data_IF_859183510671
#
_entry.id   IF_859183510671
#
_cell.length_a   1.000
_cell.length_b   1.000
_cell.length_c   1.000
_cell.angle_alpha   90.00
_cell.angle_beta   90.00
_cell.angle_gamma   90.00
#
_symmetry.space_group_name_H-M   'P 1'
#
loop_
_entity.id
_entity.type
_entity.pdbx_description
1 polymer ?
#
# COMPACT_ATOMS: atom_id res chain seq x y z
N UNK A 1 -13.89 8.65 17.70
CA UNK A 1 -14.16 7.24 17.47
C UNK A 1 -12.98 6.07 17.61
N UNK A 2 -13.35 4.93 17.44
CA UNK A 2 -12.57 3.93 17.57
C UNK A 2 -12.44 3.49 16.14
N UNK A 3 -10.86 3.34 15.07
CA UNK A 3 -10.59 3.24 14.13
C UNK A 3 -9.46 1.82 14.28
N UNK A 4 -9.88 0.42 13.49
CA UNK A 4 -8.79 -0.05 13.48
C UNK A 4 -8.26 -0.25 12.19
N UNK A 5 -7.03 -0.30 11.70
CA UNK A 5 -6.45 -0.10 10.64
C UNK A 5 -6.07 -1.69 10.14
N UNK A 6 -6.12 -2.27 8.87
CA UNK A 6 -5.85 -4.01 8.65
C UNK A 6 -5.19 -3.10 7.58
N UNK A 7 -3.86 -3.85 7.35
CA UNK A 7 -3.23 -3.67 5.87
C UNK A 7 -1.85 -3.64 6.65
N UNK A 8 -1.10 -3.27 5.37
CA UNK A 8 0.45 -3.23 5.68
C UNK A 8 0.90 -2.29 6.29
N UNK A 9 1.42 -2.44 7.62
CA UNK A 9 2.00 -1.06 8.49
C UNK A 9 3.48 -1.85 8.92
N UNK A 10 4.28 -0.82 9.75
CA UNK A 10 5.20 -1.28 10.46
C UNK A 10 5.10 -2.88 10.94
N UNK A 11 6.32 -3.55 10.82
CA UNK A 11 7.88 -3.59 10.19
C UNK A 11 7.86 -3.46 8.42
N UNK A 12 6.39 -3.98 7.61
CA UNK A 12 6.55 -3.64 6.27
C UNK A 12 7.09 -2.24 5.71
N UNK A 13 8.13 -2.55 4.51
CA UNK A 13 8.18 -1.31 3.84
C UNK A 13 7.66 -1.53 2.50
N UNK A 14 7.83 0.24 2.08
CA UNK A 14 7.26 -0.01 1.38
C UNK A 14 5.97 1.33 1.56
N UNK A 15 5.55 2.02 0.48
CA UNK A 15 4.95 3.12 0.57
C UNK A 15 3.26 3.38 0.50
N UNK A 16 3.06 1.38 0.90
CA UNK A 16 1.49 1.36 1.34
C UNK A 16 1.46 1.36 2.88
N UNK A 17 2.80 0.46 3.00
CA UNK A 17 3.14 0.56 4.80
C UNK A 17 3.10 2.02 5.40
N UNK A 18 3.59 2.49 4.57
CA UNK A 18 4.15 4.41 5.33
C UNK A 18 2.84 5.04 5.32
N UNK A 19 2.36 5.13 4.34
CA UNK A 19 0.69 5.70 3.90
C UNK A 19 0.02 5.05 5.34
N UNK A 20 -0.44 4.16 5.40
CA UNK A 20 -0.93 3.02 6.53
C UNK A 20 -0.26 3.94 7.85
N UNK A 21 0.78 3.90 8.64
CA UNK A 21 1.62 4.38 9.60
C UNK A 21 1.08 6.04 9.77
N UNK A 22 1.57 6.43 8.58
CA UNK A 22 1.32 8.02 8.72
C UNK A 22 -0.53 8.55 8.83
N UNK A 23 -1.49 7.41 7.85
CA UNK A 23 -2.37 8.31 8.27
C UNK A 23 -3.41 7.88 9.82
N UNK A 24 -2.87 6.73 10.01
CA UNK A 24 -3.35 6.36 11.55
C UNK A 24 -2.93 7.44 12.64
N UNK A 25 -1.02 7.95 12.55
CA UNK A 25 -0.75 8.51 13.51
C UNK A 25 -1.39 9.87 13.01
N UNK A 26 -2.16 10.77 12.01
CA UNK A 26 -2.78 11.96 11.58
C UNK A 26 -4.06 11.39 12.59
N UNK A 27 -4.51 10.52 12.48
CA UNK A 27 -5.95 10.02 13.20
C UNK A 27 -6.16 9.91 14.57
N UNK A 28 -4.73 9.67 15.04
CA UNK A 28 -4.68 9.55 16.44
C UNK A 28 -4.61 10.93 16.84
N UNK A 29 -3.48 12.04 16.13
CA UNK A 29 -3.19 13.68 16.70
C UNK A 29 -4.64 14.19 16.27
N UNK A 30 -5.78 13.93 15.56
CA UNK A 30 -7.11 14.29 15.62
C UNK A 30 -7.92 13.74 16.76
N UNK A 31 -7.17 12.91 17.79
CA UNK A 31 -8.32 12.49 18.81
C UNK A 31 -9.07 11.07 18.70
N UNK A 32 -8.88 10.23 18.03
CA UNK A 32 -9.15 9.08 17.67
C UNK A 32 -8.69 8.13 18.33
N UNK A 33 -9.12 7.28 18.74
CA UNK A 33 -8.46 5.90 19.60
C UNK A 33 -8.04 4.68 18.20
N UNK A 34 -7.10 4.92 17.40
CA UNK A 34 -6.24 4.19 16.12
C UNK A 34 -5.15 2.79 17.08
N UNK A 35 -5.70 1.80 16.30
CA UNK A 35 -5.12 0.66 16.27
C UNK A 35 -4.68 0.00 14.78
N UNK A 36 -3.57 -0.60 14.96
CA UNK A 36 -3.34 -1.33 13.49
C UNK A 36 -3.21 -2.46 13.75
N UNK A 37 -3.87 -3.63 12.76
CA UNK A 37 -3.76 -5.16 12.76
C UNK A 37 -2.68 -5.06 11.31
N UNK A 38 -1.66 -5.57 11.54
CA UNK A 38 -0.86 -5.75 10.52
C UNK A 38 -0.35 -7.72 10.30
N UNK A 39 0.27 -7.29 9.52
CA UNK A 39 0.51 -9.44 8.67
C UNK A 39 1.76 -9.87 9.36
N UNK A 40 1.57 -10.74 9.76
CA UNK A 40 2.55 -11.79 10.35
C UNK A 40 3.38 -12.37 9.40
N UNK A 41 2.62 -12.38 7.98
CA UNK A 41 2.82 -12.45 6.84
C UNK A 41 2.30 -12.22 5.59
N UNK A 42 2.83 -11.25 4.96
CA UNK A 42 2.09 -10.50 3.74
C UNK A 42 2.43 -11.37 2.58
N UNK A 43 3.39 -11.68 2.40
CA UNK A 43 3.64 -12.27 0.86
C UNK A 43 4.82 -13.89 1.61
N UNK A 44 4.12 -14.84 0.87
CA UNK A 44 4.90 -16.08 1.15
C UNK A 44 6.44 -15.51 -0.17
N UNK A 45 7.63 -16.23 0.35
CA UNK A 45 8.66 -15.45 0.11
C UNK A 45 8.58 -15.63 -1.43
N UNK A 46 7.92 -16.43 -2.08
CA UNK A 46 8.31 -16.87 -3.64
C UNK A 46 7.47 -16.36 -4.90
N UNK A 47 6.29 -15.16 -3.61
CA UNK A 47 5.28 -14.19 -4.58
C UNK A 47 6.13 -12.49 -3.96
N UNK A 48 7.01 -12.47 -3.29
CA UNK A 48 7.75 -11.55 -3.24
C UNK A 48 8.93 -10.88 -4.32
N UNK A 49 8.81 -9.87 -4.98
CA UNK A 49 9.35 -9.50 -5.84
C UNK A 49 10.50 -8.82 -5.36
N UNK A 50 11.05 -8.36 -3.74
CA UNK A 50 12.40 -7.71 -3.36
C UNK A 50 13.21 -9.01 -2.79
N UNK A 51 13.68 -8.28 -2.14
CA UNK A 51 14.70 -9.22 -0.90
C UNK A 51 14.48 -9.31 0.32
N UNK A 52 13.59 -8.13 0.95
CA UNK A 52 13.44 -7.97 2.24
C UNK A 52 12.50 -7.23 2.16
N UNK A 53 11.05 -7.91 2.99
CA UNK A 53 9.78 -7.30 3.14
C UNK A 53 9.87 -6.08 4.23
N UNK A 54 10.38 -6.28 5.46
CA UNK A 54 10.57 -5.80 6.71
C UNK A 54 11.71 -4.64 6.43
N UNK A 55 11.80 -3.68 7.35
CA UNK A 55 12.72 -2.69 8.05
C UNK A 55 13.04 -3.05 9.42
N UNK A 56 14.54 -2.58 9.82
CA UNK A 56 14.86 -2.58 11.17
C UNK A 56 14.28 -1.71 12.26
N UNK A 57 13.81 -0.03 10.90
CA UNK A 57 13.79 0.49 11.87
C UNK A 57 12.80 0.80 12.81
N UNK A 58 12.66 1.50 13.94
CA UNK A 58 11.66 1.63 14.91
C UNK A 58 10.40 1.62 14.43
N UNK A 59 9.47 0.92 15.86
CA UNK A 59 8.17 1.69 15.23
C UNK A 59 7.46 2.89 15.16
N UNK A 60 6.68 3.15 14.80
CA UNK A 60 6.05 4.65 15.61
C UNK A 60 5.62 5.05 16.69
N UNK A 61 5.59 5.36 17.73
CA UNK A 61 5.86 5.59 18.90
C UNK A 61 4.85 5.93 19.48
N UNK A 62 3.14 6.28 18.52
CA UNK A 62 2.36 6.85 19.22
C UNK A 62 0.94 6.19 18.91
N UNK A 63 1.62 4.74 17.65
CA UNK A 63 0.44 3.99 17.27
C UNK A 63 0.98 2.26 18.02
N UNK A 64 -0.41 1.76 18.37
CA UNK A 64 -0.10 0.60 18.64
C UNK A 64 -0.91 -0.59 17.50
N UNK A 65 0.24 -0.98 16.90
CA UNK A 65 0.49 -1.95 15.60
C UNK A 65 1.05 -3.32 16.11
N UNK A 66 0.05 -4.32 15.78
CA UNK A 66 -0.62 -5.74 16.15
C UNK A 66 0.12 -6.48 14.84
N UNK A 67 0.64 -7.50 15.11
CA UNK A 67 0.96 -8.88 13.85
C UNK A 67 0.14 -9.57 14.21
N UNK A 68 -0.95 -9.67 13.71
CA UNK A 68 -2.04 -10.48 13.25
C UNK A 68 -2.17 -11.86 12.08
N UNK A 69 -2.38 -10.98 11.20
CA UNK A 69 -2.75 -11.80 9.93
C UNK A 69 -2.35 -12.43 9.28
N UNK A 70 -2.36 -13.53 8.96
CA UNK A 70 -1.39 -14.24 7.92
C UNK A 70 -2.11 -14.71 6.22
N UNK A 71 -1.32 -14.10 5.02
CA UNK A 71 -2.18 -13.85 4.15
C UNK A 71 -2.94 -15.05 3.36
N UNK A 72 -1.93 -16.33 4.08
CA UNK A 72 -2.48 -17.76 3.53
C UNK A 72 -3.13 -18.70 4.04
N UNK A 73 -3.20 -18.29 5.82
CA UNK A 73 -3.58 -19.01 6.82
C UNK A 73 -5.18 -18.56 7.14
N UNK A 74 -5.82 -19.46 6.74
CA UNK A 74 -7.47 -19.11 7.26
C UNK A 74 -7.63 -19.21 8.60
N UNK A 75 -7.45 -19.67 9.45
CA UNK A 75 -7.04 -19.67 10.92
C UNK A 75 -7.01 -18.00 11.20
N UNK A 76 -5.71 -17.91 10.81
CA UNK A 76 -5.67 -16.13 11.11
C UNK A 76 -6.41 -14.83 10.86
N UNK A 77 -7.25 -15.63 9.82
CA UNK A 77 -8.46 -14.58 9.22
C UNK A 77 -9.62 -14.90 10.08
N UNK A 78 -10.08 -16.06 10.67
CA UNK A 78 -10.98 -16.18 11.55
C UNK A 78 -10.58 -15.19 12.69
N UNK A 79 -9.50 -15.77 13.47
CA UNK A 79 -9.19 -15.46 14.89
C UNK A 79 -9.33 -13.77 14.75
N UNK A 80 -8.45 -13.34 13.71
CA UNK A 80 -8.18 -11.49 13.49
C UNK A 80 -9.80 -11.04 13.17
N UNK A 81 -10.93 -11.75 12.03
CA UNK A 81 -12.49 -10.96 12.31
C UNK A 81 -13.20 -11.10 13.84
N UNK A 82 -12.94 -12.53 14.37
CA UNK A 82 -13.18 -12.05 15.76
C UNK A 82 -12.77 -10.85 16.86
N UNK A 83 -11.61 -11.24 16.89
CA UNK A 83 -11.19 -9.77 17.84
C UNK A 83 -11.52 -8.80 17.39
N UNK A 84 -11.62 -8.75 16.11
CA UNK A 84 -11.92 -7.22 15.94
C UNK A 84 -13.70 -7.19 15.73
N UNK A 85 -14.50 -8.11 15.95
CA UNK A 85 -15.75 -8.26 16.25
C UNK A 85 -15.97 -7.57 17.86
N UNK A 86 -14.98 -8.21 18.46
CA UNK A 86 -14.70 -8.01 19.87
C UNK A 86 -14.89 -6.61 20.67
N UNK A 87 -13.59 -6.42 19.70
CA UNK A 87 -13.21 -4.89 19.82
C UNK A 87 -14.09 -3.56 19.41
N UNK A 88 -15.11 -4.31 18.90
CA UNK A 88 -15.87 -3.24 17.89
C UNK A 88 -15.55 -1.87 17.46
N UNK A 89 -14.40 -1.81 16.65
CA UNK A 89 -14.34 -0.58 15.95
C UNK A 89 -15.95 0.21 16.12
N UNK A 90 -15.98 1.76 15.72
CA UNK A 90 -16.49 2.18 14.87
C UNK A 90 -16.18 2.21 13.24
N UNK A 91 -14.82 1.86 12.63
CA UNK A 91 -14.79 2.00 11.80
C UNK A 91 -13.41 0.85 11.42
N UNK A 92 -13.43 -0.08 10.47
CA UNK A 92 -12.61 -1.28 9.74
C UNK A 92 -11.88 -0.47 8.74
N UNK A 93 -10.85 0.22 9.11
CA UNK A 93 -10.16 0.45 7.66
C UNK A 93 -9.25 -0.48 6.93
N UNK A 94 -9.45 -0.88 6.05
CA UNK A 94 -8.97 -1.62 5.12
C UNK A 94 -8.44 -1.07 3.72
N UNK A 95 -6.91 -1.17 3.86
CA UNK A 95 -6.11 -1.42 2.66
C UNK A 95 -6.04 -2.69 1.59
N UNK A 96 -7.07 -1.75 0.79
CA UNK A 96 -6.30 -3.49 -0.38
C UNK A 96 -5.55 -2.74 -2.03
N UNK A 97 -5.01 -3.49 -2.15
CA UNK A 97 -4.05 -2.94 -3.58
C UNK A 97 -3.81 -4.46 -4.17
N UNK A 98 -4.10 -5.74 -4.04
CA UNK A 98 -3.93 -7.14 -5.00
C UNK A 98 -4.66 -7.76 -4.73
N UNK A 99 -5.38 -8.51 -5.52
CA UNK A 99 -6.79 -9.53 -6.05
C UNK A 99 -6.04 -11.10 -4.70
N UNK A 100 -4.92 -11.06 -4.62
CA UNK A 100 -4.31 -12.08 -3.92
C UNK A 100 -4.69 -11.98 -2.23
N UNK A 101 -4.78 -10.52 -1.71
CA UNK A 101 -5.37 -10.20 -0.47
C UNK A 101 -6.97 -10.26 -0.16
N UNK A 102 -7.47 -10.51 -1.01
CA UNK A 102 -9.39 -10.63 -0.93
C UNK A 102 -9.68 -11.54 -0.33
N UNK A 103 -9.51 -12.65 -0.33
CA UNK A 103 -9.70 -13.87 0.23
C UNK A 103 -9.56 -13.67 1.95
N UNK A 104 -8.04 -13.04 2.56
CA UNK A 104 -7.91 -12.95 4.10
C UNK A 104 -8.82 -11.33 4.37
N UNK A 105 -9.04 -10.68 3.37
CA UNK A 105 -9.23 -9.18 4.05
C UNK A 105 -10.83 -9.31 3.78
N UNK A 106 -11.29 -10.27 2.78
CA UNK A 106 -13.05 -10.19 2.69
C UNK A 106 -13.76 -11.15 4.11
N UNK A 107 -12.82 -12.68 4.33
CA UNK A 107 -13.26 -13.48 5.62
C UNK A 107 -13.05 -12.62 6.72
N UNK A 108 -12.17 -11.48 6.96
CA UNK A 108 -11.98 -10.64 8.35
C UNK A 108 -12.99 -9.37 8.33
N UNK A 109 -13.36 -8.75 7.10
CA UNK A 109 -14.34 -8.18 6.87
C UNK A 109 -15.91 -8.36 7.62
N UNK A 110 -16.00 -9.76 6.79
CA UNK A 110 -17.54 -10.52 6.98
C UNK A 110 -17.77 -11.04 8.54
N UNK A 111 -16.58 -10.85 9.10
CA UNK A 111 -16.41 -11.85 10.55
C UNK A 111 -16.97 -10.65 11.22
N UNK A 112 -16.13 -9.65 11.44
CA UNK A 112 -16.07 -8.23 11.70
C UNK A 112 -17.24 -7.44 11.75
N UNK A 113 -17.82 -7.32 10.53
CA UNK A 113 -19.69 -7.08 10.71
C UNK A 113 -20.26 -7.19 11.20
N UNK A 114 -20.48 -8.94 11.37
CA UNK A 114 -22.00 -9.59 12.15
C UNK A 114 -22.11 -9.59 13.60
N UNK A 115 -21.63 -8.55 13.69
CA UNK A 115 -22.40 -8.43 15.02
C UNK A 115 -24.06 -7.38 15.23
N UNK A 116 -25.22 -8.27 16.30
CA UNK A 116 -26.33 -8.00 16.09
C UNK A 116 -26.88 -6.51 16.69
N UNK A 117 -26.47 -5.90 17.12
CA UNK A 117 -26.22 -4.95 18.05
C UNK A 117 -25.66 -3.28 17.64
N UNK A 118 -24.22 -3.55 17.10
CA UNK A 118 -23.70 -2.22 16.85
C UNK A 118 -22.91 -2.61 15.35
N UNK A 119 -22.74 -1.96 14.51
CA UNK A 119 -22.65 -2.47 13.52
C UNK A 119 -20.79 -1.29 12.86
N UNK A 120 -19.68 -2.20 12.82
CA UNK A 120 -18.31 -1.56 12.71
C UNK A 120 -18.75 -1.57 11.18
N UNK A 121 -18.59 -0.03 10.45
CA UNK A 121 -18.09 0.36 9.28
C UNK A 121 -17.01 -0.26 8.66
N UNK A 122 -17.20 -1.09 7.68
CA UNK A 122 -16.00 -1.21 6.56
C UNK A 122 -15.43 -0.50 5.74
N UNK A 123 -14.59 0.11 5.73
CA UNK A 123 -14.04 1.64 4.76
C UNK A 123 -13.21 0.92 3.73
N UNK A 124 -12.68 1.14 3.12
CA UNK A 124 -11.68 0.01 2.04
C UNK A 124 -10.91 1.40 1.46
N UNK A 125 -9.98 1.51 1.67
CA UNK A 125 -8.42 2.46 0.51
C UNK A 125 -8.05 1.65 -0.10
N UNK A 126 -8.57 1.96 -1.48
CA UNK A 126 -8.03 1.02 -2.77
C UNK A 126 -6.35 2.00 -3.57
N UNK A 127 -5.59 1.04 -3.40
CA UNK A 127 -4.39 1.66 -4.43
C UNK A 127 -4.86 0.99 -6.03
N UNK A 128 -4.99 -0.28 -6.00
CA UNK A 128 -5.98 -0.84 -7.32
C UNK A 128 -6.36 -1.70 -7.36
N UNK A 129 -7.65 -1.12 -7.85
CA UNK A 129 -8.95 -2.46 -7.88
C UNK A 129 -8.43 -3.40 -8.69
N UNK A 130 -8.25 -2.81 -10.04
CA UNK A 130 -7.72 -4.13 -11.15
C UNK A 130 -6.11 -3.94 -11.02
N UNK A 131 -5.34 -5.08 -11.24
CA UNK A 131 -4.03 -5.28 -11.25
C UNK A 131 -3.26 -4.68 -12.26
N UNK A 132 -2.18 -4.12 -12.39
CA UNK A 132 -0.96 -3.57 -13.60
C UNK A 132 -0.87 -5.11 -14.17
N UNK A 133 -0.57 -6.15 -13.88
CA UNK A 133 -0.45 -7.95 -14.25
C UNK A 133 -1.69 -8.32 -13.99
N UNK A 134 -1.93 -8.70 -15.01
CA UNK A 134 -3.35 -9.16 -14.72
C UNK A 134 -3.22 -11.06 -14.87
N UNK A 135 -4.11 -11.92 -13.92
CA UNK A 135 -4.29 -13.23 -13.55
C UNK A 135 -5.41 -13.84 -13.47
N UNK A 136 -5.45 -14.82 -13.97
CA UNK A 136 -6.68 -15.70 -14.08
C UNK A 136 -7.91 -15.87 -12.81
N UNK A 137 -8.56 -15.25 -12.33
CA UNK A 137 -9.46 -15.24 -11.07
C UNK A 137 -9.37 -14.10 -10.21
N UNK A 138 -8.40 -13.32 -11.13
CA UNK A 138 -8.53 -12.02 -10.16
C UNK A 138 -9.33 -11.40 -9.91
N UNK A 139 -10.57 -10.78 -11.17
CA UNK A 139 -11.47 -10.98 -11.32
C UNK A 139 -12.84 -11.41 -10.50
N UNK A 140 -13.02 -12.34 -9.84
CA UNK A 140 -13.72 -13.26 -8.97
C UNK A 140 -13.25 -12.88 -7.31
N UNK A 141 -11.92 -12.58 -7.39
CA UNK A 141 -11.72 -12.62 -5.64
C UNK A 141 -11.69 -10.58 -5.55
N UNK A 142 -11.41 -10.18 -6.45
CA UNK A 142 -11.57 -8.64 -6.34
C UNK A 142 -13.26 -8.43 -6.43
N UNK A 143 -14.53 -9.35 -6.71
CA UNK A 143 -15.66 -9.24 -6.38
C UNK A 143 -15.79 -9.49 -5.41
N UNK A 144 -15.41 -10.99 -4.75
CA UNK A 144 -15.41 -11.27 -3.36
C UNK A 144 -15.00 -10.23 -2.29
N UNK A 145 -14.36 -10.09 -2.82
CA UNK A 145 -13.58 -8.84 -1.58
C UNK A 145 -14.62 -7.71 -1.50
N UNK A 146 -14.63 -6.56 -2.76
CA UNK A 146 -16.10 -5.68 -2.99
C UNK A 146 -17.44 -6.02 -1.71
N UNK A 147 -17.77 -6.72 -2.06
CA UNK A 147 -18.94 -7.05 -1.75
C UNK A 147 -19.08 -7.23 -0.01
N UNK A 148 -17.44 -6.98 0.68
CA UNK A 148 -17.66 -7.01 2.09
C UNK A 148 -17.15 -5.68 2.41
N UNK A 149 -17.21 -4.79 2.04
CA UNK A 149 -17.27 -3.28 1.89
C UNK A 149 -18.65 -2.22 2.11
N UNK A 150 -18.54 -1.24 3.28
CA UNK A 150 -20.03 -0.26 3.11
C UNK A 150 -19.58 0.85 2.40
N UNK A 151 -17.90 1.71 2.27
CA UNK A 151 -17.68 2.25 1.69
C UNK A 151 -15.87 2.26 1.19
N UNK A 152 -15.13 3.21 -0.14
CA UNK A 152 -14.37 2.91 -0.85
C UNK A 152 -14.04 4.38 -0.49
N UNK A 153 -12.50 4.65 -0.60
CA UNK A 153 -11.87 5.87 -0.68
C UNK A 153 -10.60 5.20 -1.70
N UNK A 154 -10.72 6.19 -2.34
CA UNK A 154 -9.71 5.61 -4.00
C UNK A 154 -8.35 7.25 -4.48
N UNK A 155 -7.46 6.91 -4.99
CA UNK A 155 -6.96 8.05 -5.37
C UNK A 155 -6.69 8.50 -6.75
N UNK A 156 -7.87 8.19 -7.55
CA UNK A 156 -7.51 8.44 -8.84
C UNK A 156 -9.02 8.20 -9.58
N UNK A 157 -9.42 8.90 -10.53
CA UNK A 157 -10.63 8.76 -11.51
C UNK A 157 -10.43 7.15 -11.67
N UNK A 158 -9.44 6.90 -12.00
CA UNK A 158 -9.12 5.66 -12.70
C UNK A 158 -9.53 4.70 -11.72
N UNK A 159 -9.16 4.73 -10.89
CA UNK A 159 -9.18 3.68 -9.70
C UNK A 159 -11.17 3.44 -9.17
N UNK A 160 -11.70 4.65 -9.43
CA UNK A 160 -13.08 5.07 -8.91
C UNK A 160 -13.46 4.12 -10.39
N UNK A 161 -13.47 4.13 -11.74
CA UNK A 161 -13.94 4.10 -12.01
C UNK A 161 -14.14 2.69 -12.82
N UNK A 162 -12.63 1.38 -12.28
CA UNK A 162 -12.39 0.05 -11.97
C UNK A 162 -13.37 0.00 -11.05
N UNK A 163 -13.39 0.61 -9.89
CA UNK A 163 -14.89 0.10 -8.42
C UNK A 163 -15.97 -0.06 -9.29
N UNK A 164 -16.45 1.22 -9.85
CA UNK A 164 -17.64 0.85 -10.17
C UNK A 164 -17.85 -0.30 -11.06
N UNK A 165 -17.51 -1.07 -12.22
CA UNK A 165 -17.40 -1.76 -12.72
C UNK A 165 -17.59 -2.87 -12.26
N UNK A 166 -17.07 -3.25 -10.64
CA UNK A 166 -17.37 -4.20 -9.75
C UNK A 166 -18.59 -4.16 -9.20
N UNK A 167 -18.98 -3.06 -8.40
CA UNK A 167 -20.03 -2.46 -7.88
C UNK A 167 -20.35 -0.92 -7.56
N UNK A 168 -21.58 -0.77 -8.08
CA UNK A 168 -21.69 0.46 -7.89
C UNK A 168 -22.57 1.37 -7.49
N UNK A 169 -22.89 0.51 -6.48
CA UNK A 169 -23.92 0.92 -5.52
C UNK A 169 -23.08 1.09 -3.71
N UNK A 170 -21.83 1.16 -3.75
CA UNK A 170 -20.94 1.32 -2.79
C UNK A 170 -20.20 2.86 -2.84
N UNK A 171 -20.57 3.63 -1.98
CA UNK A 171 -20.07 5.06 -2.08
C UNK A 171 -18.91 4.90 -1.90
N UNK A 172 -17.96 6.53 -2.85
CA UNK A 172 -16.92 6.71 -3.34
C UNK A 172 -16.73 7.71 -3.25
N UNK A 173 -15.48 7.97 -2.18
CA UNK A 173 -14.98 9.50 -2.34
C UNK A 173 -13.18 9.11 -2.98
N UNK A 174 -13.32 10.39 -3.94
CA UNK A 174 -11.97 10.16 -4.33
C UNK A 174 -11.11 11.15 -3.72
N UNK A 175 -9.92 10.64 -3.18
CA UNK A 175 -8.90 11.84 -2.47
C UNK A 175 -7.82 11.39 -2.83
N UNK A 176 -7.00 12.25 -3.62
CA UNK A 176 -5.85 12.21 -4.34
C UNK A 176 -4.75 11.90 -3.20
N UNK A 177 -3.38 11.39 -3.92
CA UNK A 177 -2.53 10.80 -2.64
C UNK A 177 -1.85 11.91 -2.64
N UNK A 178 -1.36 12.00 -1.04
CA UNK A 178 -0.96 13.29 -0.27
C UNK A 178 0.75 13.19 -0.52
N UNK A 179 0.82 14.47 -0.13
CA UNK A 179 2.32 14.22 -0.62
C UNK A 179 3.38 13.85 0.55
N UNK A 180 3.98 13.20 0.42
CA UNK A 180 4.96 12.75 1.77
C UNK A 180 6.06 13.95 2.04
N UNK A 181 5.77 14.17 3.41
CA UNK A 181 6.75 15.46 4.25
C UNK A 181 7.71 15.01 4.75
N UNK A 182 8.18 13.74 4.85
CA UNK A 182 8.68 13.03 5.95
C UNK A 182 10.23 12.67 5.68
N UNK A 183 10.69 12.83 4.33
CA UNK A 183 12.06 12.46 3.66
C UNK A 183 12.85 13.49 4.33
N UNK A 184 13.03 14.30 4.74
CA UNK A 184 13.42 15.03 5.80
C UNK A 184 13.36 16.88 4.61
N UNK A 185 14.31 17.82 4.47
CA UNK A 185 14.92 19.20 4.04
C UNK A 185 15.16 18.63 2.51
N UNK A 186 14.64 18.98 1.53
CA UNK A 186 15.90 18.85 0.73
C UNK A 186 17.11 19.87 0.72
N UNK A 187 17.83 18.93 -0.32
CA UNK A 187 19.60 19.13 -0.37
C UNK A 187 19.79 19.87 -1.33
N UNK A 188 20.58 20.80 -1.16
CA UNK A 188 21.33 21.19 -2.51
C UNK A 188 21.81 20.28 -3.59
N UNK A 189 21.92 20.87 -5.19
CA UNK A 189 22.40 19.67 -5.90
C UNK A 189 23.99 19.33 -5.59
N UNK A 190 24.98 20.44 -5.16
CA UNK A 190 26.10 20.54 -4.96
C UNK A 190 26.68 18.96 -3.75
N UNK A 191 25.77 19.28 -2.58
CA UNK A 191 25.97 18.52 -1.29
C UNK A 191 25.62 17.13 -1.60
N UNK A 192 24.43 16.88 -2.94
CA UNK A 192 23.84 15.52 -3.15
C UNK A 192 25.00 14.63 -4.18
N UNK A 193 25.61 15.42 -5.31
CA UNK A 193 26.64 15.43 -5.68
C UNK A 193 27.69 14.79 -4.70
N UNK A 194 28.29 15.76 -3.85
CA UNK A 194 29.57 14.73 -2.99
C UNK A 194 28.87 13.83 -2.70
N UNK A 195 28.18 13.67 -1.96
CA UNK A 195 27.53 12.48 -0.83
C UNK A 195 27.25 11.60 -1.58
N UNK A 196 26.90 11.43 -2.87
CA UNK A 196 26.82 10.24 -3.72
C UNK A 196 28.23 10.13 -4.58
N UNK A 197 29.30 10.77 -4.79
CA UNK A 197 30.07 10.65 -5.01
C UNK A 197 30.29 11.06 -7.05
N UNK A 198 29.37 11.64 -7.03
CA UNK A 198 29.02 11.99 -8.73
C UNK A 198 29.69 13.16 -9.13
N UNK A 199 29.73 13.76 -10.71
CA UNK A 199 30.09 14.67 -10.93
C UNK A 199 29.43 15.38 -11.61
N UNK A 200 29.79 16.97 -11.13
CA UNK A 200 29.12 18.12 -11.28
C UNK A 200 28.82 18.68 -12.55
N UNK A 201 29.26 18.21 -13.74
CA UNK A 201 29.66 18.73 -14.38
C UNK A 201 28.40 17.22 -16.18
N UNK A 202 27.88 16.63 -15.49
CA UNK A 202 26.66 16.07 -15.79
C UNK A 202 25.30 15.86 -15.06
N UNK A 203 24.53 15.68 -15.97
CA UNK A 203 23.16 15.49 -15.86
C UNK A 203 22.64 13.98 -15.62
N UNK A 204 22.11 14.06 -14.81
CA UNK A 204 21.50 12.42 -14.19
C UNK A 204 19.90 12.30 -14.62
N UNK A 205 19.43 11.63 -15.17
CA UNK A 205 18.11 11.07 -14.76
C UNK A 205 18.36 9.92 -13.72
N UNK A 206 16.81 9.71 -12.79
CA UNK A 206 17.46 8.95 -12.20
C UNK A 206 15.63 7.49 -12.30
N UNK A 207 15.91 6.70 -12.30
CA UNK A 207 15.19 5.56 -12.39
C UNK A 207 14.99 5.08 -11.08
N UNK A 208 14.13 5.27 -9.89
CA UNK A 208 14.10 4.91 -8.56
C UNK A 208 12.78 3.73 -8.43
N UNK A 209 12.75 2.92 -7.40
CA UNK A 209 12.43 1.57 -6.84
C UNK A 209 12.23 0.50 -7.35
N UNK A 210 11.73 -0.81 -7.19
CA UNK A 210 11.27 -1.75 -8.02
C UNK A 210 11.02 -1.85 -8.90
N UNK A 211 12.38 -2.83 -9.62
CA UNK A 211 12.18 -3.08 -10.82
C UNK A 211 11.39 -4.22 -11.54
N UNK A 212 10.49 -3.60 -12.17
CA UNK A 212 9.29 -4.31 -13.17
C UNK A 212 8.90 -3.99 -14.32
N UNK A 213 8.35 -5.07 -15.27
CA UNK A 213 8.06 -4.29 -16.35
C UNK A 213 7.63 -3.20 -16.67
N UNK A 214 6.37 -3.33 -16.03
CA UNK A 214 5.12 -1.99 -16.18
C UNK A 214 5.85 -0.97 -15.79
N UNK A 215 6.75 -0.61 -15.42
CA UNK A 215 7.72 0.46 -15.30
C UNK A 215 8.63 0.87 -16.24
N UNK A 216 8.79 0.14 -17.16
CA UNK A 216 9.12 0.43 -18.47
C UNK A 216 10.99 0.77 -18.34
N UNK A 217 11.78 0.45 -17.17
CA UNK A 217 13.15 0.38 -17.11
C UNK A 217 13.66 0.03 -18.81
N UNK A 218 13.38 -0.92 -19.29
CA UNK A 218 13.35 -1.80 -20.73
C UNK A 218 13.80 -0.43 -21.93
N UNK A 219 12.19 0.10 -21.91
CA UNK A 219 12.54 1.60 -22.25
C UNK A 219 12.94 2.23 -22.69
N UNK A 220 13.39 2.86 -21.15
CA UNK A 220 14.23 4.08 -21.03
C UNK A 220 15.61 3.53 -20.69
N UNK A 221 16.26 2.33 -20.87
CA UNK A 221 17.64 2.27 -21.89
C UNK A 221 17.68 2.10 -23.18
N UNK A 222 16.48 1.47 -23.69
CA UNK A 222 16.36 1.63 -25.33
C UNK A 222 16.86 3.22 -25.75
N UNK A 223 15.49 3.99 -24.92
CA UNK A 223 15.52 5.27 -25.69
C UNK A 223 16.91 6.17 -24.73
N UNK A 224 17.82 5.70 -23.80
CA UNK A 224 19.01 6.34 -23.59
C UNK A 224 20.02 6.09 -24.45
N UNK A 225 20.29 4.82 -24.98
CA UNK A 225 20.46 4.28 -26.00
C UNK A 225 21.23 4.52 -27.62
N UNK A 226 20.23 5.51 -27.41
CA UNK A 226 20.14 6.31 -28.74
C UNK A 226 21.46 7.58 -29.18
N UNK A 227 21.91 7.27 -30.05
CA UNK A 227 22.62 7.89 -31.05
C UNK A 227 22.83 9.50 -30.48
N UNK A 228 21.72 10.11 -30.90
CA UNK A 228 21.04 11.89 -30.03
C UNK A 228 21.84 11.70 -28.66
N UNK A 229 21.92 10.98 -27.71
CA UNK A 229 22.48 10.98 -26.25
C UNK A 229 24.17 10.60 -26.22
N UNK A 230 24.43 10.20 -27.29
CA UNK A 230 26.16 9.68 -26.78
C UNK A 230 26.67 10.55 -26.93
N UNK A 231 26.64 11.94 -27.16
CA UNK A 231 27.72 13.14 -26.97
C UNK A 231 27.19 13.94 -25.47
N UNK A 232 26.20 13.69 -24.95
CA UNK A 232 25.45 14.67 -24.06
C UNK A 232 26.12 14.36 -22.39
N UNK A 233 26.23 15.50 -21.36
CA UNK A 233 26.39 15.03 -20.35
C UNK A 233 25.54 14.48 -19.75
N UNK A 234 25.41 13.42 -20.33
CA UNK A 234 23.70 12.94 -19.32
C UNK A 234 23.95 11.51 -19.04
N UNK A 235 24.16 11.10 -17.74
CA UNK A 235 23.94 9.91 -17.07
C UNK A 235 22.74 9.83 -16.40
N UNK A 236 22.43 7.77 -16.58
CA UNK A 236 21.38 7.58 -16.17
C UNK A 236 22.11 6.81 -14.54
N UNK A 237 21.17 6.70 -14.02
CA UNK A 237 21.21 6.52 -12.72
C UNK A 237 19.85 5.34 -12.27
N UNK A 238 20.25 3.96 -11.93
CA UNK A 238 19.15 2.98 -12.19
C UNK A 238 19.21 2.83 -9.98
N UNK A 239 18.49 2.84 -9.51
CA UNK A 239 18.57 2.62 -8.02
C UNK A 239 17.39 2.03 -7.73
N UNK A 240 17.40 0.68 -7.58
CA UNK A 240 16.15 -0.09 -6.82
C UNK A 240 16.70 -2.10 -6.51
N UNK A 241 15.62 -2.30 -6.28
CA UNK A 241 15.68 -4.14 -6.46
C UNK A 241 15.51 -4.45 -7.75
N UNK A 242 15.56 -5.81 -7.72
CA UNK A 242 15.98 -6.62 -9.00
C UNK A 242 15.00 -7.67 -8.65
#
# INVERSE_FOLDING_TARGET
>A
MKITFLGPAHPYRGGIAEFSNRLALQFEGEGHDVDILTFKLQYPGFLFPGKTQVTDSPPPKDIRIRRVLNSINPFSWIITGFRIRRERPDILLIRYWLPFMAPCLGVVARIAKRNRYEYTKVICIFDNVVPHEKRPGDRCLTRYFIRSIDGAVVMSQTVSDDLMRFRKDVPVVINPHPLYDNYGNGVKREEALEKLGLEPEHFYLLFFGLVRKYKGLDLLLEAFADKRFRNRKLRLIVAGEF
#
